data_IF_230337697166
#
_entry.id   IF_230337697166
#
_cell.length_a   1.000
_cell.length_b   1.000
_cell.length_c   1.000
_cell.angle_alpha   90.00
_cell.angle_beta   90.00
_cell.angle_gamma   90.00
#
_symmetry.space_group_name_H-M   'P 1'
#
loop_
_entity.id
_entity.type
_entity.pdbx_description
1 polymer ?
#
# COMPACT_ATOMS: atom_id res chain seq x y z
N UNK A 1 -9.61 -54.71 17.27
CA UNK A 1 -9.05 -54.98 15.88
C UNK A 1 -9.95 -55.56 15.13
N UNK A 2 -10.56 -54.71 13.56
CA UNK A 2 -10.44 -53.54 13.23
C UNK A 2 -11.79 -52.85 12.46
N UNK A 3 -11.80 -51.26 12.54
CA UNK A 3 -12.97 -51.09 12.09
C UNK A 3 -12.73 -50.53 10.46
N UNK A 4 -13.55 -51.16 9.63
CA UNK A 4 -13.80 -50.80 7.94
C UNK A 4 -15.29 -50.26 8.04
N UNK A 5 -14.86 -48.68 7.71
CA UNK A 5 -15.75 -47.54 7.66
C UNK A 5 -16.13 -48.10 6.30
N UNK A 6 -17.02 -47.87 5.59
CA UNK A 6 -17.76 -47.82 4.20
C UNK A 6 -17.08 -46.92 3.15
N UNK A 7 -16.90 -47.16 2.34
CA UNK A 7 -16.41 -46.52 1.00
C UNK A 7 -18.01 -45.95 0.46
N UNK A 8 -18.58 -44.96 0.31
CA UNK A 8 -19.93 -44.15 0.20
C UNK A 8 -19.61 -44.19 -1.85
N UNK A 9 -20.39 -44.89 -2.17
CA UNK A 9 -20.38 -44.55 -3.41
C UNK A 9 -20.95 -43.23 -4.18
N UNK A 10 -19.93 -42.81 -4.24
CA UNK A 10 -20.61 -40.89 -4.82
C UNK A 10 -21.32 -41.37 -6.11
N UNK A 11 -22.37 -41.14 -6.43
CA UNK A 11 -22.94 -41.06 -7.50
C UNK A 11 -23.10 -40.03 -8.35
N UNK A 12 -22.11 -39.50 -9.33
CA UNK A 12 -21.95 -38.44 -9.90
C UNK A 12 -22.77 -37.76 -10.72
N UNK A 13 -24.03 -38.97 -11.21
CA UNK A 13 -25.34 -38.57 -11.43
C UNK A 13 -26.30 -37.56 -11.07
N UNK A 14 -26.19 -37.96 -9.77
CA UNK A 14 -27.19 -37.32 -8.53
C UNK A 14 -26.89 -35.76 -8.30
N UNK A 15 -25.34 -35.34 -7.98
CA UNK A 15 -24.13 -34.51 -8.07
C UNK A 15 -24.68 -33.69 -9.38
N UNK A 16 -24.53 -33.98 -10.55
CA UNK A 16 -24.71 -33.25 -11.42
C UNK A 16 -26.30 -32.76 -11.97
N UNK A 17 -27.47 -33.71 -11.27
CA UNK A 17 -28.85 -33.07 -11.37
C UNK A 17 -28.57 -32.04 -10.09
N UNK A 18 -27.92 -31.75 -8.84
CA UNK A 18 -28.55 -31.16 -7.71
C UNK A 18 -27.72 -29.84 -8.18
N UNK A 19 -26.63 -29.89 -8.77
CA UNK A 19 -25.95 -28.43 -9.20
C UNK A 19 -26.40 -27.89 -10.44
N UNK A 20 -27.30 -28.57 -10.87
CA UNK A 20 -28.48 -27.72 -12.79
C UNK A 20 -29.48 -27.39 -12.02
N UNK A 21 -30.05 -27.91 -11.33
CA UNK A 21 -30.86 -27.43 -10.56
C UNK A 21 -30.77 -26.13 -9.56
N UNK A 22 -29.81 -25.75 -8.67
CA UNK A 22 -29.52 -25.13 -7.77
C UNK A 22 -29.01 -23.63 -8.99
N UNK A 23 -28.35 -24.15 -10.53
CA UNK A 23 -27.86 -23.18 -10.97
C UNK A 23 -29.26 -22.41 -11.91
N UNK A 24 -30.39 -23.63 -11.94
CA UNK A 24 -31.89 -23.28 -12.62
C UNK A 24 -32.00 -21.71 -11.53
N UNK A 25 -32.37 -22.16 -10.18
CA UNK A 25 -32.75 -21.42 -9.40
C UNK A 25 -32.07 -20.35 -9.19
N UNK A 26 -30.68 -19.93 -9.63
CA UNK A 26 -30.05 -19.06 -9.54
C UNK A 26 -30.37 -17.96 -10.43
N UNK A 27 -30.32 -18.84 -11.76
CA UNK A 27 -30.86 -17.86 -13.51
C UNK A 27 -31.89 -17.38 -13.10
N UNK A 28 -33.12 -17.70 -12.36
CA UNK A 28 -34.79 -17.58 -12.14
C UNK A 28 -34.75 -16.20 -11.20
N UNK A 29 -33.74 -16.46 -10.10
CA UNK A 29 -33.49 -14.92 -9.41
C UNK A 29 -33.01 -13.93 -9.87
N UNK A 30 -31.84 -14.29 -10.82
CA UNK A 30 -30.75 -13.11 -11.46
C UNK A 30 -32.09 -12.65 -12.75
N UNK A 31 -32.82 -12.97 -12.98
CA UNK A 31 -34.16 -12.66 -14.18
C UNK A 31 -35.17 -12.02 -13.28
N UNK A 32 -35.22 -12.65 -12.13
CA UNK A 32 -36.28 -11.25 -11.22
C UNK A 32 -35.73 -10.16 -10.57
N UNK A 33 -34.38 -9.56 -10.75
CA UNK A 33 -33.63 -8.91 -10.35
C UNK A 33 -33.60 -7.97 -11.70
N UNK A 34 -34.17 -8.08 -12.95
CA UNK A 34 -34.10 -7.28 -14.01
C UNK A 34 -35.50 -6.46 -13.83
N UNK A 35 -35.49 -5.89 -12.74
CA UNK A 35 -36.61 -4.88 -12.32
C UNK A 35 -35.75 -4.12 -12.94
N UNK A 36 -35.71 -2.74 -14.08
CA UNK A 36 -35.85 -1.83 -15.03
C UNK A 36 -35.40 -0.51 -13.88
N UNK A 37 -34.76 -0.37 -13.64
CA UNK A 37 -34.19 0.92 -12.11
C UNK A 37 -35.33 1.82 -12.79
N UNK A 38 -36.03 2.62 -12.06
CA UNK A 38 -36.74 3.77 -12.79
C UNK A 38 -36.14 4.55 -13.59
N UNK A 39 -36.66 5.16 -14.59
CA UNK A 39 -36.03 6.20 -15.31
C UNK A 39 -34.91 7.57 -14.48
N UNK A 40 -35.99 8.07 -13.46
CA UNK A 40 -35.45 8.46 -12.92
C UNK A 40 -34.08 8.18 -11.22
N UNK A 41 -33.99 7.10 -11.67
CA UNK A 41 -32.40 6.57 -11.00
C UNK A 41 -31.79 6.02 -11.81
N UNK A 42 -31.67 5.81 -13.21
CA UNK A 42 -30.98 5.81 -14.12
C UNK A 42 -29.97 7.22 -14.20
N UNK A 43 -28.90 7.52 -13.66
CA UNK A 43 -28.01 8.96 -13.68
C UNK A 43 -27.74 8.97 -14.80
N UNK A 44 -28.61 9.15 -15.31
CA UNK A 44 -27.86 9.93 -16.89
C UNK A 44 -26.50 10.60 -16.85
N UNK A 45 -26.19 11.32 -15.75
CA UNK A 45 -24.95 11.56 -15.55
C UNK A 45 -23.52 10.76 -15.01
N UNK A 46 -23.92 9.44 -15.14
CA UNK A 46 -22.59 8.51 -14.62
C UNK A 46 -22.22 8.01 -15.76
N UNK A 47 -22.48 8.87 -17.01
CA UNK A 47 -22.02 8.52 -18.19
C UNK A 47 -21.53 9.47 -18.78
N UNK A 48 -21.31 10.92 -18.12
CA UNK A 48 -20.97 11.99 -18.60
C UNK A 48 -19.01 11.88 -18.36
N UNK A 49 -18.57 11.49 -19.29
CA UNK A 49 -17.04 11.06 -19.08
C UNK A 49 -16.49 12.21 -18.20
N UNK A 50 -15.58 11.97 -17.65
CA UNK A 50 -14.88 12.78 -16.82
C UNK A 50 -13.85 13.55 -17.87
N UNK A 51 -13.65 14.85 -18.37
CA UNK A 51 -12.88 15.77 -18.74
C UNK A 51 -11.51 15.22 -19.17
N UNK A 52 -10.65 14.22 -20.23
CA UNK A 52 -9.84 13.94 -20.53
C UNK A 52 -8.21 14.98 -19.46
N UNK A 53 -8.93 15.95 -19.75
CA UNK A 53 -7.26 17.05 -18.81
C UNK A 53 -7.27 16.80 -17.90
N UNK A 54 -8.93 16.60 -17.08
CA UNK A 54 -8.58 16.12 -15.44
C UNK A 54 -8.14 15.01 -14.84
N UNK A 55 -8.54 13.80 -16.02
CA UNK A 55 -8.32 12.61 -16.13
C UNK A 55 -6.30 12.18 -16.31
N UNK A 56 -5.92 13.45 -16.85
CA UNK A 56 -4.74 13.13 -17.09
C UNK A 56 -3.54 13.95 -16.03
N UNK A 57 -4.32 15.15 -15.44
CA UNK A 57 -3.76 15.84 -14.20
C UNK A 57 -3.97 14.60 -13.05
N UNK A 58 -4.64 14.60 -12.79
CA UNK A 58 -4.84 12.90 -11.82
C UNK A 58 -4.38 12.17 -12.34
N UNK A 59 -3.92 11.51 -13.43
CA UNK A 59 -2.56 10.79 -13.79
C UNK A 59 -1.32 10.98 -13.13
N UNK A 60 -0.42 12.43 -13.84
CA UNK A 60 0.30 13.02 -13.35
C UNK A 60 0.61 13.04 -11.75
N UNK A 61 -0.47 13.68 -10.98
CA UNK A 61 -0.26 13.49 -9.37
C UNK A 61 -0.02 12.93 -8.85
N UNK A 62 -0.44 11.90 -9.59
CA UNK A 62 -0.41 10.15 -8.83
C UNK A 62 1.04 10.22 -8.96
N UNK A 63 1.60 10.07 -9.81
CA UNK A 63 2.84 9.58 -10.70
C UNK A 63 4.18 10.07 -9.77
N UNK A 64 3.41 11.64 -9.79
CA UNK A 64 4.41 12.63 -8.69
C UNK A 64 4.47 11.87 -7.15
N UNK A 65 2.80 11.51 -6.67
CA UNK A 65 3.14 11.11 -5.36
C UNK A 65 3.66 10.00 -5.41
N UNK A 66 3.91 8.76 -6.21
CA UNK A 66 4.58 7.52 -6.57
C UNK A 66 5.95 8.13 -6.04
N UNK A 67 6.33 8.85 -6.89
CA UNK A 67 7.86 8.93 -7.32
C UNK A 67 8.12 9.51 -5.90
N UNK A 68 7.77 10.66 -4.91
CA UNK A 68 7.91 10.97 -4.06
C UNK A 68 7.95 9.87 -2.78
N UNK A 69 7.26 8.66 -2.86
CA UNK A 69 6.96 7.80 -2.03
C UNK A 69 8.66 6.74 -2.22
N UNK A 70 8.53 6.58 -3.48
CA UNK A 70 10.00 6.08 -3.74
C UNK A 70 11.38 6.54 -3.21
N UNK A 71 11.15 7.75 -3.39
CA UNK A 71 12.82 8.48 -2.51
C UNK A 71 12.72 8.27 -1.10
N UNK A 72 11.42 8.73 -0.57
CA UNK A 72 10.86 8.16 0.89
C UNK A 72 11.34 6.96 1.18
N UNK A 73 11.38 5.90 0.50
CA UNK A 73 11.80 4.22 0.87
C UNK A 73 12.85 4.45 0.77
N UNK A 74 13.35 4.72 -0.28
CA UNK A 74 14.61 4.84 -0.48
C UNK A 74 15.86 5.61 0.66
N UNK A 75 15.60 6.29 1.15
CA UNK A 75 15.66 7.51 2.32
C UNK A 75 15.64 6.48 3.37
N UNK A 76 14.83 5.97 3.58
CA UNK A 76 15.05 5.23 4.85
C UNK A 76 15.59 3.85 4.88
N UNK A 77 15.50 2.94 3.68
CA UNK A 77 16.68 1.93 3.48
C UNK A 77 18.15 2.31 3.98
N UNK A 78 18.56 3.56 2.85
CA UNK A 78 19.75 3.83 3.22
C UNK A 78 20.28 4.63 4.77
N UNK A 79 18.92 4.95 4.85
CA UNK A 79 19.23 5.48 6.60
C UNK A 79 19.82 4.26 8.01
N UNK A 80 18.72 3.11 7.31
CA UNK A 80 18.89 1.82 8.22
C UNK A 80 20.19 0.91 7.86
N UNK A 81 20.65 0.67 6.67
CA UNK A 81 21.43 0.35 6.21
C UNK A 81 22.76 1.07 6.95
N UNK A 82 23.49 2.37 6.77
CA UNK A 82 24.02 3.38 7.82
C UNK A 82 24.37 3.00 9.03
N UNK A 83 23.13 3.20 9.92
CA UNK A 83 22.94 2.95 10.96
C UNK A 83 23.32 1.31 11.69
N UNK A 84 23.18 -0.04 10.91
CA UNK A 84 22.90 -1.39 11.17
C UNK A 84 24.99 -1.49 10.95
N UNK A 85 25.50 -0.43 9.72
CA UNK A 85 26.96 -0.55 9.69
C UNK A 85 27.61 -0.02 10.75
N UNK A 86 26.96 1.26 10.69
CA UNK A 86 27.42 1.93 12.13
C UNK A 86 27.52 1.34 13.80
N UNK A 87 26.63 0.32 13.87
CA UNK A 87 26.53 -0.27 15.07
C UNK A 87 27.46 -1.53 14.83
N UNK A 88 27.34 -2.18 14.23
CA UNK A 88 28.68 -2.94 13.71
C UNK A 88 29.84 -2.72 13.95
N UNK A 89 30.27 -1.72 13.52
CA UNK A 89 31.80 -0.77 13.35
C UNK A 89 32.25 -0.47 15.30
N UNK A 90 30.98 0.33 15.68
CA UNK A 90 30.87 0.19 17.10
C UNK A 90 31.09 -1.02 18.05
N UNK A 91 30.66 -1.86 17.74
CA UNK A 91 30.82 -2.97 18.69
C UNK A 91 32.03 -3.19 18.39
N UNK A 92 32.29 -3.59 17.19
CA UNK A 92 33.63 -4.18 16.95
C UNK A 92 35.06 -3.12 17.49
N UNK A 93 35.09 -1.78 17.29
CA UNK A 93 35.74 -1.05 18.14
C UNK A 93 35.72 -0.73 19.28
N UNK A 94 34.69 -1.47 20.18
CA UNK A 94 34.58 -1.51 21.83
C UNK A 94 35.29 -3.17 22.20
N UNK A 95 34.99 -4.53 21.21
CA UNK A 95 35.44 -5.43 21.98
C UNK A 95 37.39 -5.85 21.01
N UNK A 96 37.89 -5.05 20.25
CA UNK A 96 39.09 -5.45 19.97
C UNK A 96 39.94 -4.38 20.26
N UNK A 97 39.37 -3.59 20.26
CA UNK A 97 40.86 -2.50 21.19
C UNK A 97 40.82 -2.73 22.68
N UNK A 98 42.10 -2.97 22.69
CA UNK A 98 42.89 -3.11 23.78
C UNK A 98 43.20 -1.84 24.99
N UNK A 99 42.21 -1.72 25.34
CA UNK A 99 43.06 -0.17 26.39
C UNK A 99 41.57 -0.40 27.82
N UNK A 100 41.64 0.75 28.49
CA UNK A 100 40.97 1.10 29.58
C UNK A 100 39.58 0.98 29.11
N UNK A 101 38.74 0.79 30.03
CA UNK A 101 37.09 0.60 29.77
C UNK A 101 36.73 1.76 29.34
N UNK A 102 37.04 3.26 29.94
CA UNK A 102 37.42 4.53 29.41
C UNK A 102 37.34 4.97 28.31
N UNK A 103 38.30 4.33 27.43
CA UNK A 103 39.07 4.56 26.14
C UNK A 103 38.36 3.70 25.16
N UNK A 104 38.18 2.33 25.90
CA UNK A 104 37.16 1.67 24.68
C UNK A 104 35.65 2.02 24.40
N UNK A 105 35.45 3.01 25.83
CA UNK A 105 33.75 3.66 25.26
C UNK A 105 34.03 5.11 25.24
N UNK A 106 35.29 5.55 24.98
CA UNK A 106 35.38 6.75 23.80
C UNK A 106 35.93 6.56 22.47
N UNK A 107 36.31 5.85 22.10
CA UNK A 107 37.00 4.84 20.66
C UNK A 107 35.37 4.89 20.02
N UNK A 108 34.55 4.05 20.73
CA UNK A 108 33.55 3.16 20.56
C UNK A 108 32.09 4.72 20.04
N UNK A 109 32.24 5.70 21.16
CA UNK A 109 31.46 6.70 21.04
C UNK A 109 31.64 7.35 19.69
N UNK A 110 32.53 7.52 19.25
CA UNK A 110 33.20 8.28 18.35
C UNK A 110 32.08 8.01 16.67
N UNK A 111 32.51 6.44 16.38
CA UNK A 111 31.67 6.21 15.32
C UNK A 111 29.92 6.60 15.33
N UNK A 112 29.62 5.82 16.62
CA UNK A 112 28.54 6.22 16.99
C UNK A 112 27.95 7.42 17.10
N UNK A 113 28.38 8.59 17.19
CA UNK A 113 27.90 10.30 16.97
C UNK A 113 28.07 10.69 15.85
N UNK A 114 29.19 9.86 15.18
CA UNK A 114 29.16 10.12 13.58
C UNK A 114 28.43 9.86 12.56
N UNK A 115 27.90 8.85 13.04
CA UNK A 115 26.28 7.75 12.42
C UNK A 115 25.35 8.35 12.98
N UNK A 116 25.10 8.77 14.16
CA UNK A 116 23.98 10.07 14.96
C UNK A 116 23.62 11.21 13.86
N UNK A 117 25.09 11.44 13.85
CA UNK A 117 24.97 12.73 12.94
C UNK A 117 24.55 12.82 11.51
N UNK A 118 25.05 11.66 10.85
CA UNK A 118 24.94 11.19 9.23
C UNK A 118 23.40 11.08 9.47
N UNK A 119 22.84 10.51 10.16
CA UNK A 119 21.30 9.80 10.28
C UNK A 119 20.54 11.13 10.79
N UNK A 120 20.80 12.37 11.14
CA UNK A 120 20.05 13.76 11.54
C UNK A 120 20.39 13.88 10.53
N UNK A 121 21.11 14.30 9.75
CA UNK A 121 20.95 14.93 8.23
C UNK A 121 20.22 14.04 7.33
N UNK A 122 19.61 12.83 7.23
CA UNK A 122 18.76 12.11 6.32
C UNK A 122 17.81 12.83 6.85
N UNK A 123 17.43 12.59 8.12
CA UNK A 123 15.93 13.21 8.21
C UNK A 123 15.29 14.55 7.80
N UNK A 124 16.01 15.32 7.65
CA UNK A 124 15.95 16.93 6.74
C UNK A 124 15.25 16.49 5.07
N UNK A 125 15.84 15.74 4.70
CA UNK A 125 15.03 15.45 3.23
C UNK A 125 13.78 14.89 3.38
N UNK A 126 13.82 13.65 4.48
CA UNK A 126 12.69 12.98 4.70
C UNK A 126 11.25 13.53 5.19
N UNK A 127 11.40 14.38 5.90
CA UNK A 127 10.70 15.86 6.58
C UNK A 127 10.13 16.76 4.98
N UNK A 128 10.69 16.93 4.34
CA UNK A 128 10.81 17.79 3.24
C UNK A 128 9.88 16.92 2.33
N UNK A 129 10.13 15.64 1.97
CA UNK A 129 9.48 14.56 0.95
C UNK A 129 7.58 14.70 1.60
N UNK A 130 7.76 14.23 3.17
CA UNK A 130 6.45 14.09 3.54
C UNK A 130 5.57 15.73 3.75
N UNK A 131 5.86 16.48 3.29
CA UNK A 131 5.15 17.83 3.31
C UNK A 131 5.06 17.94 1.71
N UNK A 132 5.73 17.67 0.66
CA UNK A 132 5.38 17.34 -0.32
C UNK A 132 4.30 16.24 -0.65
N UNK A 133 4.42 15.36 0.07
CA UNK A 133 3.13 14.22 -0.17
C UNK A 133 1.87 14.72 0.32
N UNK A 134 1.88 15.56 1.22
CA UNK A 134 0.63 16.38 1.55
C UNK A 134 0.27 16.97 0.87
N UNK A 135 1.13 18.05 0.10
CA UNK A 135 0.22 19.19 -0.67
C UNK A 135 0.02 18.24 -1.69
N UNK A 136 0.67 17.44 -2.23
CA UNK A 136 -0.09 16.24 -3.76
C UNK A 136 -1.50 16.12 -3.16
N UNK A 137 -1.47 15.41 -2.22
CA UNK A 137 -2.70 15.01 -1.92
C UNK A 137 -4.16 15.88 -1.41
N UNK A 138 -3.40 16.92 -1.01
CA UNK A 138 -4.35 18.16 -0.90
C UNK A 138 -4.83 18.71 -2.63
N UNK A 139 -3.51 18.48 -3.37
CA UNK A 139 -3.89 18.94 -4.87
C UNK A 139 -5.12 17.85 -5.40
N UNK A 140 -4.82 16.81 -5.21
CA UNK A 140 -5.56 15.45 -5.70
C UNK A 140 -6.94 15.44 -5.24
N UNK A 141 -6.95 15.86 -4.18
CA UNK A 141 -8.38 15.95 -3.02
C UNK A 141 -9.23 17.01 -3.47
N UNK A 142 -8.30 18.45 -4.01
CA UNK A 142 -9.46 19.42 -4.48
C UNK A 142 -10.04 18.85 -6.03
N UNK A 143 -9.08 18.31 -6.63
CA UNK A 143 -8.99 18.29 -8.20
C UNK A 143 -10.53 16.80 -7.99
N UNK A 144 -10.69 16.06 -7.25
CA UNK A 144 -11.72 15.43 -6.90
C UNK A 144 -13.11 15.88 -6.65
N UNK A 145 -12.53 16.82 -5.84
CA UNK A 145 -14.19 17.36 -5.22
C UNK A 145 -14.34 18.45 -7.01
N UNK A 146 -13.74 18.61 -7.09
CA UNK A 146 -14.04 19.63 -8.43
C UNK A 146 -14.45 18.83 -9.64
N UNK A 147 -14.31 17.51 -9.90
CA UNK A 147 -14.35 16.55 -10.60
C UNK A 147 -16.70 16.04 -10.33
N UNK A 148 -16.45 16.25 -8.80
CA UNK A 148 -17.27 15.83 -8.03
C UNK A 148 -18.84 16.82 -8.47
N UNK A 149 -17.82 18.55 -8.54
CA UNK A 149 -19.33 18.87 -8.47
C UNK A 149 -19.59 19.44 -10.12
N UNK A 150 -18.43 19.17 -10.54
CA UNK A 150 -18.90 19.45 -12.18
C UNK A 150 -19.93 18.23 -12.61
N UNK A 151 -19.82 16.83 -12.12
CA UNK A 151 -20.61 16.14 -12.04
C UNK A 151 -22.01 16.34 -11.53
N UNK A 152 -22.43 17.39 -10.91
CA UNK A 152 -23.61 17.75 -10.03
C UNK A 152 -24.23 18.70 -10.78
N UNK A 153 -23.84 19.45 -11.50
CA UNK A 153 -24.03 20.79 -12.51
C UNK A 153 -24.12 20.25 -13.71
#
# INVERSE_FOLDING_TARGET
>A
MQSHFGQGNFDPTISKMAIQSSNAVNERAAQSTNKSTPAFAKNKRQNRSIPPEMRAEMASLMAAELRERIFLFMHYIVFLVTNMIGLFITVKCYVEFAGDELAKMMIAATPLMFINLVALCGLVPIKGTKKEIARIKERMTYLKLAMEFDSIV
#
